data_IF_401546436509
#
_entry.id   IF_401546436509
#
_cell.length_a   1.000
_cell.length_b   1.000
_cell.length_c   1.000
_cell.angle_alpha   90.00
_cell.angle_beta   90.00
_cell.angle_gamma   90.00
#
_symmetry.space_group_name_H-M   'P 1'
#
loop_
_entity.id
_entity.type
_entity.pdbx_description
1 polymer ?
#
# COMPACT_ATOMS: atom_id res chain seq x y z
N UNK A 1 9.32 -17.99 3.25
CA UNK A 1 9.76 -18.35 1.92
C UNK A 1 10.03 -17.14 1.40
N UNK A 2 11.23 -16.71 0.90
CA UNK A 2 11.52 -16.17 -1.12
C UNK A 2 11.48 -16.68 -2.08
N UNK A 3 10.26 -15.95 -2.81
CA UNK A 3 10.29 -16.94 -4.29
C UNK A 3 11.92 -15.95 -4.90
N UNK A 4 12.56 -16.56 -5.72
CA UNK A 4 13.47 -16.09 -6.41
C UNK A 4 13.78 -16.42 -7.92
N UNK A 5 13.25 -15.62 -8.79
CA UNK A 5 13.49 -15.39 -10.30
C UNK A 5 14.67 -15.72 -10.59
N UNK A 6 14.92 -16.51 -12.05
CA UNK A 6 16.21 -16.96 -12.76
C UNK A 6 16.01 -16.59 -14.13
N UNK A 7 17.22 -17.03 -15.10
CA UNK A 7 17.03 -16.95 -16.19
C UNK A 7 15.64 -18.10 -17.20
N UNK A 8 15.60 -18.85 -16.32
CA UNK A 8 14.39 -20.11 -16.88
C UNK A 8 13.01 -19.81 -16.22
N UNK A 9 13.07 -18.76 -15.43
CA UNK A 9 11.42 -18.54 -15.00
C UNK A 9 11.15 -17.47 -16.41
N UNK A 10 9.63 -18.17 -16.51
CA UNK A 10 8.67 -17.67 -17.19
C UNK A 10 7.38 -17.64 -16.49
N UNK A 11 6.72 -16.47 -17.82
CA UNK A 11 5.15 -16.00 -16.94
C UNK A 11 4.61 -15.84 -18.13
N UNK A 12 3.16 -16.67 -17.96
CA UNK A 12 2.13 -16.75 -18.55
C UNK A 12 0.89 -15.80 -18.39
N UNK A 13 0.46 -14.89 -18.82
CA UNK A 13 -1.00 -13.95 -18.14
C UNK A 13 -2.14 -14.71 -18.46
N UNK A 14 -3.00 -15.13 -17.14
CA UNK A 14 -4.05 -15.66 -17.32
C UNK A 14 -5.44 -15.13 -17.05
N UNK A 15 -6.29 -14.94 -17.49
CA UNK A 15 -7.76 -14.59 -17.99
C UNK A 15 -8.55 -15.03 -17.04
N UNK A 16 -8.73 -15.98 -16.99
CA UNK A 16 -9.48 -17.44 -15.91
C UNK A 16 -8.97 -18.11 -15.30
N UNK A 17 -8.87 -17.55 -14.09
CA UNK A 17 -8.04 -18.90 -13.10
C UNK A 17 -8.43 -19.85 -12.34
N UNK A 18 -8.34 -21.06 -12.37
CA UNK A 18 -8.85 -22.10 -12.02
C UNK A 18 -9.24 -22.41 -10.73
N UNK A 19 -8.66 -21.09 -9.75
CA UNK A 19 -9.19 -21.06 -8.75
C UNK A 19 -9.06 -19.69 -8.43
N UNK A 20 -9.98 -18.59 -8.04
CA UNK A 20 -10.28 -17.37 -7.84
C UNK A 20 -8.98 -16.98 -7.24
N UNK A 21 -8.41 -15.85 -7.58
CA UNK A 21 -7.41 -15.02 -6.87
C UNK A 21 -8.00 -14.23 -6.23
N UNK A 22 -7.89 -14.15 -4.85
CA UNK A 22 -7.98 -13.56 -3.93
C UNK A 22 -8.12 -11.76 -3.73
N UNK A 23 -8.65 -11.01 -4.02
CA UNK A 23 -9.12 -9.49 -4.36
C UNK A 23 -8.40 -9.30 -3.18
N UNK A 24 -7.84 -7.75 -3.07
CA UNK A 24 -6.64 -7.21 -2.61
C UNK A 24 -7.35 -6.65 -1.07
N UNK A 25 -7.48 -6.80 -0.24
CA UNK A 25 -7.54 -6.47 0.93
C UNK A 25 -7.21 -5.52 2.18
N UNK A 26 -7.31 -4.48 2.63
CA UNK A 26 -6.44 -3.20 2.93
C UNK A 26 -7.26 -3.28 4.43
N UNK A 27 -5.91 -2.84 5.32
CA UNK A 27 -6.87 -2.63 6.94
C UNK A 27 -6.79 -0.96 6.96
N UNK A 28 -7.39 -0.37 6.79
CA UNK A 28 -7.70 0.55 7.08
C UNK A 28 -7.41 1.31 8.90
N UNK A 29 -6.71 2.15 8.99
CA UNK A 29 -6.97 2.72 10.49
C UNK A 29 -7.58 4.42 10.24
N UNK A 30 -8.53 4.32 11.76
CA UNK A 30 -8.27 5.95 11.87
C UNK A 30 -7.33 6.48 12.44
N UNK A 31 -7.55 8.15 12.32
CA UNK A 31 -6.12 9.07 12.69
C UNK A 31 -5.28 8.67 13.66
N UNK A 32 -6.35 8.72 15.00
CA UNK A 32 -5.84 7.98 16.29
C UNK A 32 -4.81 7.01 16.61
N UNK A 33 -5.57 5.58 15.58
CA UNK A 33 -4.69 4.52 15.24
C UNK A 33 -3.82 5.02 14.64
N UNK A 34 -3.47 5.31 13.57
CA UNK A 34 -2.17 5.86 12.91
C UNK A 34 -1.42 6.46 13.57
N UNK A 35 -1.69 7.54 14.26
CA UNK A 35 -0.49 7.96 15.29
C UNK A 35 0.16 6.98 16.44
N UNK A 36 -0.77 5.97 16.59
CA UNK A 36 -0.39 5.20 17.62
C UNK A 36 0.78 4.81 16.74
N UNK A 37 0.80 4.29 15.86
CA UNK A 37 1.55 3.87 14.94
C UNK A 37 3.49 4.29 14.48
N UNK A 38 3.20 5.85 14.67
CA UNK A 38 3.52 7.11 13.62
C UNK A 38 5.02 6.53 14.53
N UNK A 39 6.03 6.61 13.62
CA UNK A 39 7.63 6.24 14.19
C UNK A 39 8.24 5.15 14.71
N UNK A 40 6.82 4.07 15.19
CA UNK A 40 7.48 2.95 15.40
C UNK A 40 7.86 1.51 14.83
N UNK A 41 8.17 1.86 13.81
CA UNK A 41 8.54 0.87 12.81
C UNK A 41 8.22 -0.19 12.72
N UNK A 42 6.93 -0.93 13.50
CA UNK A 42 6.57 -2.08 13.88
C UNK A 42 5.73 -2.71 12.84
N UNK A 43 4.86 -1.42 11.84
CA UNK A 43 4.18 -1.91 11.12
C UNK A 43 4.14 -1.02 9.73
N UNK A 44 3.27 -1.60 8.74
CA UNK A 44 3.15 -1.01 7.70
C UNK A 44 1.45 -0.49 7.40
N UNK A 45 0.99 0.74 7.57
CA UNK A 45 -0.54 0.66 7.54
C UNK A 45 -0.68 1.09 6.51
N UNK A 46 -2.37 0.67 5.88
CA UNK A 46 -2.69 0.98 4.63
C UNK A 46 -3.56 2.58 5.31
N UNK A 47 -3.05 2.84 4.01
CA UNK A 47 -3.94 4.58 4.33
C UNK A 47 -5.06 5.11 3.19
N UNK A 48 -5.91 5.62 3.46
CA UNK A 48 -7.18 5.90 2.01
C UNK A 48 -7.64 7.38 2.73
N UNK A 49 -8.11 8.67 1.79
CA UNK A 49 -8.14 9.76 2.16
C UNK A 49 -7.90 10.73 1.07
N UNK A 50 -8.26 11.97 0.69
CA UNK A 50 -7.83 12.81 0.20
C UNK A 50 -6.78 13.29 -0.02
N UNK A 51 -6.01 13.59 -0.99
CA UNK A 51 -4.48 14.16 -1.11
C UNK A 51 -4.71 15.75 -1.58
N UNK A 52 -4.30 16.53 -0.46
CA UNK A 52 -4.31 17.57 -0.59
C UNK A 52 -3.77 18.84 -0.75
N UNK A 53 -2.26 17.90 -0.84
CA UNK A 53 -1.30 18.21 -1.35
C UNK A 53 0.16 17.38 -1.17
N UNK A 54 0.95 17.56 -2.46
CA UNK A 54 2.32 16.84 -2.49
C UNK A 54 3.44 17.73 -1.92
N UNK A 55 3.98 17.66 -0.85
CA UNK A 55 5.16 18.51 -0.68
C UNK A 55 6.30 18.49 -0.89
N UNK A 56 7.10 16.86 -1.51
CA UNK A 56 8.19 16.81 -1.91
C UNK A 56 8.74 15.32 -2.85
N UNK A 57 8.88 15.26 -3.40
CA UNK A 57 9.44 14.05 -4.25
C UNK A 57 10.79 14.02 -3.70
N UNK A 58 11.25 12.95 -2.91
CA UNK A 58 12.83 12.34 -2.76
C UNK A 58 13.30 11.13 -3.02
N UNK A 59 14.17 11.18 -3.81
CA UNK A 59 14.90 10.41 -4.62
C UNK A 59 16.29 9.86 -3.68
N UNK A 60 16.98 8.78 -2.94
CA UNK A 60 17.61 8.76 -2.20
C UNK A 60 18.42 7.57 -2.74
N UNK A 61 19.76 8.83 -3.51
CA UNK A 61 20.85 7.61 -3.91
C UNK A 61 21.25 6.64 -2.88
N UNK A 62 21.69 5.05 -2.90
CA UNK A 62 21.57 4.16 -4.55
C UNK A 62 20.21 4.01 -4.54
N UNK A 63 19.46 4.39 -3.82
CA UNK A 63 17.93 3.26 -3.39
C UNK A 63 17.21 4.07 -4.50
N UNK A 64 17.49 3.66 -5.86
CA UNK A 64 15.90 3.62 -6.34
C UNK A 64 14.44 4.13 -6.17
N UNK A 65 14.44 4.10 -4.43
CA UNK A 65 13.23 4.68 -3.96
C UNK A 65 12.77 6.17 -3.89
N UNK A 66 11.52 6.27 -4.59
CA UNK A 66 11.16 7.69 -4.80
C UNK A 66 10.26 7.61 -3.61
N UNK A 67 10.82 8.63 -2.77
CA UNK A 67 9.46 8.60 -1.82
C UNK A 67 8.92 9.92 -2.01
N UNK A 68 7.61 9.88 -1.83
CA UNK A 68 6.52 10.82 -1.64
C UNK A 68 6.58 11.68 -0.41
N UNK A 69 6.34 13.14 -0.65
CA UNK A 69 6.06 13.47 1.27
C UNK A 69 4.87 13.97 0.46
N UNK A 70 3.30 13.15 0.89
CA UNK A 70 2.32 13.96 0.49
C UNK A 70 1.25 14.65 1.96
N UNK A 71 0.62 15.62 1.88
CA UNK A 71 -0.35 15.78 2.94
C UNK A 71 -1.40 15.33 2.55
N UNK A 72 -2.54 14.03 3.92
CA UNK A 72 -3.95 13.47 3.34
C UNK A 72 -4.87 14.16 4.01
N UNK A 73 -5.66 14.09 3.60
CA UNK A 73 -6.75 14.50 4.66
C UNK A 73 -7.80 13.13 5.44
N UNK A 74 -7.95 12.86 6.82
CA UNK A 74 -8.93 11.55 6.66
C UNK A 74 -10.19 12.17 6.84
N UNK A 75 -11.19 12.15 6.23
CA UNK A 75 -12.60 12.30 6.70
C UNK A 75 -12.58 10.70 7.47
N UNK A 76 -14.06 10.87 8.16
CA UNK A 76 -14.47 9.77 8.96
C UNK A 76 -14.87 9.08 7.75
N UNK A 77 -14.63 8.16 7.20
CA UNK A 77 -14.11 7.24 5.78
C UNK A 77 -15.68 6.37 6.92
N UNK A 78 -16.33 6.28 5.95
CA UNK A 78 -17.78 5.05 6.07
C UNK A 78 -16.88 3.66 5.03
N UNK A 79 -16.22 2.93 5.44
CA UNK A 79 -15.57 2.08 4.92
C UNK A 79 -16.02 0.88 5.38
N UNK A 80 -17.11 0.60 5.18
CA UNK A 80 -17.26 -1.06 4.97
C UNK A 80 -15.91 -1.66 5.36
N UNK A 81 -15.51 -2.43 6.44
CA UNK A 81 -14.18 -3.13 6.07
C UNK A 81 -13.56 -4.42 5.04
N UNK A 82 -14.32 -4.31 3.86
CA UNK A 82 -14.25 -4.65 2.76
C UNK A 82 -14.40 -4.04 1.39
N UNK A 83 -13.93 -2.73 1.40
CA UNK A 83 -13.82 -2.35 0.27
C UNK A 83 -12.65 -2.50 -0.47
N UNK A 84 -12.81 -3.64 -0.90
CA UNK A 84 -12.61 -3.95 -2.69
C UNK A 84 -12.44 -2.56 -3.36
N UNK A 85 -11.53 -1.79 -3.57
CA UNK A 85 -11.15 -0.81 -4.75
C UNK A 85 -11.07 -1.49 -6.02
#
# INVERSE_FOLDING_TARGET
>A
MMIHFGESTSFDEITEPAIPIGVETYRFRDHSELLGLANTNTQLPDIVGEITAVKSTFTDPPQNNNRLMATIKMDKLLILPYLSI
#
